data_IF_096557587360
#
_entry.id   IF_096557587360
#
_cell.length_a   1.000
_cell.length_b   1.000
_cell.length_c   1.000
_cell.angle_alpha   90.00
_cell.angle_beta   90.00
_cell.angle_gamma   90.00
#
_symmetry.space_group_name_H-M   'P 1'
#
loop_
_entity.id
_entity.type
_entity.pdbx_description
1 polymer ?
#
# COMPACT_ATOMS: atom_id res chain seq x y z
N UNK A 1 -1.40 11.96 -20.12
CA UNK A 1 -0.29 10.74 -19.34
C UNK A 1 -0.40 9.63 -20.89
N UNK A 2 -1.49 9.04 -21.34
CA UNK A 2 -1.56 8.68 -22.55
C UNK A 2 -1.36 9.61 -23.57
N UNK A 3 -0.03 9.48 -24.50
CA UNK A 3 0.40 10.58 -25.71
C UNK A 3 1.74 11.49 -25.34
N UNK A 4 2.17 10.98 -24.17
CA UNK A 4 3.72 11.29 -23.97
C UNK A 4 4.47 10.11 -23.79
N UNK A 5 5.97 10.24 -23.93
CA UNK A 5 6.71 9.09 -24.22
C UNK A 5 7.17 8.69 -23.11
N UNK A 6 6.02 8.00 -22.51
CA UNK A 6 6.22 7.57 -20.71
C UNK A 6 5.90 6.29 -20.82
N UNK A 7 6.64 5.34 -20.19
CA UNK A 7 6.22 3.76 -20.22
C UNK A 7 6.34 3.52 -18.78
N UNK A 8 4.70 2.79 -18.96
CA UNK A 8 4.92 2.62 -16.85
C UNK A 8 5.48 1.10 -17.02
N UNK A 9 6.09 0.34 -16.00
CA UNK A 9 6.16 -0.39 -15.44
C UNK A 9 5.88 -0.94 -13.99
N UNK A 10 5.84 -2.13 -13.70
CA UNK A 10 5.73 -2.64 -12.47
C UNK A 10 6.77 -2.97 -12.04
N UNK A 11 7.01 -2.76 -10.67
CA UNK A 11 7.91 -3.72 -9.93
C UNK A 11 8.31 -5.51 -10.24
N UNK A 12 7.06 -5.97 -10.95
CA UNK A 12 7.43 -7.53 -11.54
C UNK A 12 8.40 -7.27 -12.96
N UNK A 13 7.68 -6.35 -13.68
CA UNK A 13 8.39 -6.31 -14.85
C UNK A 13 10.27 -5.55 -14.30
N UNK A 14 10.17 -5.22 -13.53
CA UNK A 14 11.83 -4.76 -13.46
C UNK A 14 12.78 -5.68 -11.90
N UNK A 15 11.81 -7.23 -11.91
CA UNK A 15 12.41 -7.78 -10.87
C UNK A 15 12.22 -7.41 -9.48
N UNK A 16 11.97 -6.60 -9.08
CA UNK A 16 11.54 -5.74 -8.05
C UNK A 16 10.20 -6.13 -6.89
N UNK A 17 9.69 -7.47 -7.67
CA UNK A 17 8.16 -7.49 -6.56
C UNK A 17 8.39 -7.86 -5.21
N UNK A 18 9.86 -8.24 -4.73
CA UNK A 18 10.58 -8.69 -3.26
C UNK A 18 11.06 -8.37 -2.80
N UNK A 19 11.25 -6.68 -3.05
CA UNK A 19 11.85 -5.74 -2.42
C UNK A 19 10.72 -5.44 -1.19
N UNK A 20 11.50 -5.48 -0.14
CA UNK A 20 10.89 -4.90 1.33
C UNK A 20 11.10 -3.72 1.20
N UNK A 21 9.66 -3.59 1.86
CA UNK A 21 9.41 -1.69 1.61
C UNK A 21 8.27 -1.70 3.26
N UNK A 22 9.56 -0.75 3.75
CA UNK A 22 8.73 -0.57 5.71
C UNK A 22 7.85 0.01 5.38
N UNK A 23 6.85 0.16 5.72
CA UNK A 23 5.64 1.45 5.67
C UNK A 23 5.56 1.56 6.94
N UNK A 24 6.05 2.35 7.58
CA UNK A 24 6.32 3.01 8.79
C UNK A 24 5.87 4.68 9.40
N UNK A 25 4.83 4.78 7.61
CA UNK A 25 3.93 6.00 7.78
C UNK A 25 2.83 5.79 8.81
N UNK A 26 1.93 6.99 9.43
CA UNK A 26 1.28 7.33 10.15
C UNK A 26 -0.57 7.68 9.42
N UNK A 27 -0.24 8.09 8.05
CA UNK A 27 -1.22 8.18 7.05
C UNK A 27 -0.62 7.67 5.47
N UNK A 28 -1.72 7.28 5.02
CA UNK A 28 -1.70 6.64 3.72
C UNK A 28 -0.92 7.33 2.45
N UNK A 29 -0.80 8.67 2.65
CA UNK A 29 -0.14 9.68 1.80
C UNK A 29 1.56 9.59 2.66
N UNK A 30 1.76 9.13 4.23
CA UNK A 30 3.11 9.44 4.38
C UNK A 30 3.66 7.70 3.82
N UNK A 31 2.49 6.18 3.70
CA UNK A 31 2.70 5.42 3.20
C UNK A 31 3.07 5.38 1.83
N UNK A 32 2.21 5.90 0.88
CA UNK A 32 2.69 6.02 -0.69
C UNK A 32 3.73 6.97 -0.64
N UNK A 33 4.42 7.73 -0.67
CA UNK A 33 5.56 8.56 -0.41
C UNK A 33 6.97 7.41 -0.24
N UNK A 34 6.84 7.08 1.36
CA UNK A 34 7.65 5.57 1.41
C UNK A 34 8.06 4.67 0.45
N UNK A 35 6.72 4.18 -0.09
CA UNK A 35 7.05 3.13 -1.29
C UNK A 35 7.50 3.65 -2.90
N UNK A 36 6.88 5.25 -3.18
CA UNK A 36 7.46 5.75 -3.40
C UNK A 36 9.09 6.20 -4.09
N UNK A 37 9.58 6.75 -2.53
CA UNK A 37 10.69 7.11 -2.09
C UNK A 37 11.98 5.82 -2.06
N UNK A 38 11.51 4.73 -1.40
CA UNK A 38 12.33 3.70 -1.22
C UNK A 38 12.67 3.07 -2.99
N UNK A 39 11.62 2.78 -3.72
CA UNK A 39 11.95 2.35 -4.79
C UNK A 39 12.47 2.86 -6.03
N UNK A 40 12.59 4.57 -5.94
CA UNK A 40 12.67 5.91 -6.49
C UNK A 40 14.55 5.96 -6.06
N UNK A 41 14.93 6.02 -4.62
CA UNK A 41 16.52 5.88 -4.57
C UNK A 41 16.91 4.66 -4.86
N UNK A 42 16.09 3.23 -5.06
CA UNK A 42 17.10 2.33 -5.39
C UNK A 42 17.25 1.98 -7.38
N UNK A 43 16.24 2.50 -7.56
CA UNK A 43 16.03 2.29 -9.62
C UNK A 43 16.49 3.77 -10.06
N UNK A 44 16.83 4.91 -9.08
CA UNK A 44 16.65 6.41 -9.79
C UNK A 44 15.96 6.87 -10.63
N UNK A 45 14.33 6.41 -10.95
CA UNK A 45 13.91 6.46 -11.57
C UNK A 45 12.79 7.12 -10.85
N UNK A 46 11.26 7.70 -12.29
CA UNK A 46 10.15 8.59 -11.58
C UNK A 46 9.29 7.33 -10.77
N UNK A 47 8.95 7.10 -9.56
CA UNK A 47 8.21 6.09 -8.81
C UNK A 47 6.78 6.69 -9.23
N UNK A 48 5.89 5.99 -9.34
CA UNK A 48 4.48 6.35 -8.57
C UNK A 48 3.97 5.11 -7.53
N UNK A 49 3.72 5.46 -6.75
CA UNK A 49 3.01 4.62 -5.27
C UNK A 49 1.58 5.23 -4.72
N UNK A 50 0.69 4.13 -4.60
CA UNK A 50 -0.54 4.29 -3.66
C UNK A 50 -0.71 3.70 -2.24
N UNK A 51 -1.14 4.49 -1.63
CA UNK A 51 -1.48 3.42 -0.27
C UNK A 51 -3.09 3.59 -0.05
N UNK A 52 -3.64 2.41 -0.13
CA UNK A 52 -4.85 2.28 0.29
C UNK A 52 -5.41 1.58 1.90
N UNK A 53 -6.94 1.59 1.97
CA UNK A 53 -7.02 0.75 3.52
C UNK A 53 -8.46 1.20 3.60
N UNK A 54 -9.38 0.39 4.47
CA UNK A 54 -10.80 0.69 5.01
C UNK A 54 -10.93 1.35 6.32
N UNK A 55 -11.70 2.49 6.51
CA UNK A 55 -12.19 3.60 7.47
C UNK A 55 -13.43 3.10 8.01
N UNK A 56 -13.77 3.08 9.00
CA UNK A 56 -15.16 2.61 9.88
C UNK A 56 -15.27 4.02 10.53
N UNK A 57 -16.25 4.29 10.09
CA UNK A 57 -16.11 5.59 11.14
C UNK A 57 -16.62 5.24 12.70
N UNK A 58 -17.81 4.38 13.12
CA UNK A 58 -18.20 3.89 13.96
C UNK A 58 -17.04 2.79 15.22
N UNK A 59 -16.00 2.47 14.34
CA UNK A 59 -14.73 2.20 14.66
C UNK A 59 -13.73 3.46 14.86
N UNK A 60 -13.88 4.57 14.89
CA UNK A 60 -12.56 5.28 14.67
C UNK A 60 -11.79 5.73 13.58
N UNK A 61 -12.24 5.19 12.60
CA UNK A 61 -11.54 5.16 11.16
C UNK A 61 -10.73 3.51 11.70
N UNK A 62 -10.70 2.69 12.21
CA UNK A 62 -10.05 1.60 11.80
C UNK A 62 -10.62 0.54 11.24
N UNK A 63 -9.99 -0.40 10.46
CA UNK A 63 -8.30 -0.36 10.81
C UNK A 63 -7.32 0.66 9.80
N UNK A 64 -7.71 1.45 8.57
CA UNK A 64 -6.85 2.42 8.65
C UNK A 64 -5.84 1.40 7.95
N UNK A 65 -4.58 2.35 8.17
CA UNK A 65 -3.33 2.19 7.44
C UNK A 65 -3.26 0.37 7.72
N UNK A 66 -3.68 -0.01 8.44
CA UNK A 66 -3.41 -1.43 9.08
C UNK A 66 -4.50 -2.15 7.96
N UNK A 67 -4.98 -2.15 7.16
CA UNK A 67 -6.12 -2.86 6.73
C UNK A 67 -5.21 -3.98 5.87
N UNK A 68 -4.29 -4.21 5.26
CA UNK A 68 -3.51 -4.94 5.03
C UNK A 68 -3.15 -6.18 5.87
N UNK A 69 -2.92 -5.57 7.36
CA UNK A 69 -2.22 -6.06 8.24
C UNK A 69 -3.19 -6.86 9.46
N UNK A 70 -4.51 -6.14 9.45
CA UNK A 70 -5.39 -6.70 10.15
C UNK A 70 -5.77 -7.79 10.74
N UNK A 71 -5.84 -8.11 12.08
CA UNK A 71 -5.74 -9.92 11.88
C UNK A 71 -4.77 -10.48 11.68
N UNK A 72 -3.39 -9.92 11.23
CA UNK A 72 -2.10 -10.50 10.46
C UNK A 72 -2.19 -10.36 8.88
N UNK A 73 -1.35 -10.67 8.32
CA UNK A 73 -0.91 -10.45 7.15
C UNK A 73 -1.50 -11.71 6.08
N UNK A 74 -1.26 -12.80 6.80
CA UNK A 74 -2.21 -14.20 5.80
C UNK A 74 -3.24 -14.26 6.27
N UNK A 75 -3.98 -13.63 7.38
CA UNK A 75 -5.34 -13.57 7.47
C UNK A 75 -6.04 -13.22 6.05
N UNK A 76 -7.27 -13.98 5.70
CA UNK A 76 -7.35 -13.45 4.17
C UNK A 76 -8.61 -12.16 4.36
N UNK A 77 -9.11 -11.25 3.82
CA UNK A 77 -10.49 -9.85 3.83
C UNK A 77 -11.28 -10.73 3.97
N UNK A 78 -11.76 -11.99 3.28
CA UNK A 78 -13.16 -12.21 4.06
C UNK A 78 -13.47 -12.42 5.38
N UNK A 79 -12.23 -13.10 6.10
CA UNK A 79 -12.07 -13.35 7.31
C UNK A 79 -11.67 -12.01 8.25
N UNK A 80 -10.82 -10.79 7.78
CA UNK A 80 -10.67 -9.32 8.46
C UNK A 80 -11.97 -8.41 8.09
N UNK A 81 -13.09 -8.82 6.98
CA UNK A 81 -14.33 -8.21 6.77
C UNK A 81 -15.19 -8.45 7.68
N UNK A 82 -15.24 -9.96 7.97
CA UNK A 82 -16.48 -10.60 8.99
C UNK A 82 -16.43 -10.20 10.36
N UNK A 83 -14.79 -10.35 10.39
CA UNK A 83 -14.65 -9.71 12.23
C UNK A 83 -14.98 -8.18 12.42
N UNK A 84 -14.53 -7.14 11.33
CA UNK A 84 -15.13 -5.92 11.58
C UNK A 84 -16.77 -5.78 11.60
N UNK A 85 -17.31 -6.70 10.62
CA UNK A 85 -18.82 -6.72 10.70
C UNK A 85 -19.20 -7.05 11.84
N UNK A 86 -18.80 -7.97 12.83
CA UNK A 86 -18.89 -8.78 14.17
C UNK A 86 -18.97 -7.59 15.33
N UNK A 87 -18.31 -6.58 14.83
CA UNK A 87 -17.85 -5.54 16.32
C UNK A 87 -19.35 -4.54 16.24
#
# INVERSE_FOLDING_TARGET
LQGENIQFVSLKDENLQDVEIIENGSTFEENAIIKARTISDLTGQMVLADDSGLEVDYLHGEPGIYSARYLGEDTSYDIKNNHIIDL
#
